data_IF_877112871461
#
_entry.id   IF_877112871461
#
_cell.length_a   1.000
_cell.length_b   1.000
_cell.length_c   1.000
_cell.angle_alpha   90.00
_cell.angle_beta   90.00
_cell.angle_gamma   90.00
#
_symmetry.space_group_name_H-M   'P 1'
#
loop_
_entity.id
_entity.type
_entity.pdbx_description
1 polymer ?
#
# COMPACT_ATOMS: atom_id res chain seq x y z
N UNK A 1 -15.59 -15.97 40.67
CA UNK A 1 -15.19 -16.90 39.25
C UNK A 1 -16.27 -16.02 38.35
N UNK A 2 -16.00 -14.20 37.99
CA UNK A 2 -16.87 -13.34 37.05
C UNK A 2 -17.13 -13.69 35.82
N UNK A 3 -18.32 -14.49 35.61
CA UNK A 3 -18.67 -14.61 34.33
C UNK A 3 -19.42 -13.36 33.93
N UNK A 4 -18.06 -12.61 33.04
CA UNK A 4 -18.95 -11.57 31.75
C UNK A 4 -19.49 -11.76 30.91
N UNK A 5 -20.75 -11.19 31.21
CA UNK A 5 -21.94 -11.58 30.42
C UNK A 5 -21.34 -10.82 29.29
N UNK A 6 -21.25 -11.30 28.10
CA UNK A 6 -21.02 -10.62 26.67
C UNK A 6 -22.85 -10.18 26.72
N UNK A 7 -23.31 -9.13 26.84
CA UNK A 7 -24.31 -8.68 25.92
C UNK A 7 -24.18 -9.11 24.06
N UNK A 8 -24.90 -9.75 23.75
CA UNK A 8 -25.26 -9.81 22.46
C UNK A 8 -25.61 -8.62 21.93
N UNK A 9 -24.94 -8.34 21.03
CA UNK A 9 -25.55 -7.19 20.36
C UNK A 9 -26.27 -7.60 18.98
N UNK A 10 -27.71 -6.93 19.70
CA UNK A 10 -28.82 -7.10 18.31
C UNK A 10 -28.57 -7.06 16.75
N UNK A 11 -28.83 -7.88 16.11
CA UNK A 11 -28.99 -7.59 14.62
C UNK A 11 -29.67 -6.92 13.86
N UNK A 12 -29.52 -5.52 13.55
CA UNK A 12 -30.53 -4.83 12.65
C UNK A 12 -30.08 -4.78 11.45
N UNK A 13 -30.98 -4.44 10.53
CA UNK A 13 -30.82 -4.45 9.10
C UNK A 13 -30.28 -2.74 8.87
N UNK A 14 -29.11 -2.53 8.19
CA UNK A 14 -28.65 -0.88 7.90
C UNK A 14 -29.16 -0.61 6.54
N UNK A 15 -28.94 -1.68 5.86
CA UNK A 15 -28.88 -1.41 4.31
C UNK A 15 -29.81 -2.45 3.40
N UNK A 16 -30.90 -2.39 2.22
CA UNK A 16 -31.57 -3.31 1.48
C UNK A 16 -30.82 -2.67 0.34
N UNK A 17 -29.99 -3.63 -0.53
CA UNK A 17 -29.57 -3.86 -1.77
C UNK A 17 -30.59 -4.88 -2.75
N UNK A 18 -31.04 -4.06 -3.43
CA UNK A 18 -31.90 -5.04 -4.33
C UNK A 18 -32.29 -6.63 -3.68
N UNK A 19 -33.03 -6.70 -3.04
CA UNK A 19 -33.25 -7.78 -1.97
C UNK A 19 -31.87 -8.27 -0.97
N UNK A 20 -30.95 -8.01 -1.31
CA UNK A 20 -29.85 -8.55 -0.42
C UNK A 20 -29.58 -7.16 0.78
N UNK A 21 -29.23 -7.84 1.91
CA UNK A 21 -29.02 -7.16 3.33
C UNK A 21 -28.07 -6.53 3.77
N UNK A 22 -27.65 -5.73 4.11
CA UNK A 22 -26.48 -5.65 4.81
C UNK A 22 -27.21 -5.00 6.88
N UNK A 23 -25.95 -5.68 7.32
CA UNK A 23 -26.42 -5.69 9.03
C UNK A 23 -25.21 -4.83 9.22
N UNK A 24 -25.62 -4.43 10.88
CA UNK A 24 -24.87 -3.70 11.56
C UNK A 24 -23.56 -4.41 12.02
N UNK A 25 -23.85 -6.02 12.09
CA UNK A 25 -22.82 -6.68 12.32
C UNK A 25 -21.67 -7.08 11.05
N UNK A 26 -22.18 -7.29 9.87
CA UNK A 26 -21.42 -6.73 8.85
C UNK A 26 -21.31 -5.77 8.48
N UNK A 27 -21.08 -3.98 8.94
CA UNK A 27 -20.85 -3.31 8.94
C UNK A 27 -19.12 -3.44 9.59
N UNK A 28 -19.89 -4.01 11.55
CA UNK A 28 -18.75 -4.31 11.98
C UNK A 28 -17.45 -4.90 11.48
N UNK A 29 -18.19 -5.93 11.24
CA UNK A 29 -16.99 -7.23 10.32
C UNK A 29 -16.10 -6.57 9.36
N UNK A 30 -16.65 -5.57 8.68
CA UNK A 30 -15.97 -4.98 7.24
C UNK A 30 -14.84 -4.00 8.02
N UNK A 31 -15.28 -3.01 8.66
CA UNK A 31 -14.36 -2.54 9.78
C UNK A 31 -13.11 -2.75 10.82
N UNK A 32 -13.46 -4.06 10.98
CA UNK A 32 -12.45 -5.27 11.51
C UNK A 32 -11.59 -5.42 10.57
N UNK A 33 -12.10 -6.40 9.00
CA UNK A 33 -11.27 -6.58 8.44
C UNK A 33 -10.50 -5.21 7.49
N UNK A 34 -10.97 -4.28 7.28
CA UNK A 34 -10.02 -3.05 6.63
C UNK A 34 -9.20 -2.74 8.08
N UNK A 35 -9.35 -2.85 8.94
CA UNK A 35 -7.99 -2.29 10.42
C UNK A 35 -7.08 -3.27 9.86
N UNK A 36 -7.75 -4.88 9.87
CA UNK A 36 -6.68 -5.83 9.44
C UNK A 36 -6.01 -5.86 8.93
N UNK A 37 -6.26 -5.49 7.34
CA UNK A 37 -5.69 -5.42 6.25
C UNK A 37 -4.44 -3.37 6.23
N UNK A 38 -5.41 -3.25 6.89
CA UNK A 38 -4.10 -1.66 7.25
C UNK A 38 -4.55 -0.80 8.37
N UNK A 39 -3.39 -0.85 9.54
CA UNK A 39 -3.63 -0.94 10.68
C UNK A 39 -3.17 0.72 10.58
N UNK A 40 -3.49 1.61 9.55
CA UNK A 40 -3.19 2.98 9.63
C UNK A 40 -4.77 3.87 9.94
N UNK A 41 -5.54 2.79 9.23
CA UNK A 41 -7.21 3.40 10.08
C UNK A 41 -8.05 3.12 11.41
N UNK A 42 -6.94 2.71 12.14
CA UNK A 42 -7.23 2.91 13.94
C UNK A 42 -6.49 4.48 14.15
N UNK A 43 -6.18 5.01 13.29
CA UNK A 43 -6.21 6.78 14.02
C UNK A 43 -7.27 7.41 13.21
N UNK A 44 -8.13 7.09 12.41
CA UNK A 44 -9.34 7.51 12.06
C UNK A 44 -10.50 7.67 13.12
N UNK A 45 -10.91 8.74 12.91
CA UNK A 45 -12.06 9.41 14.18
C UNK A 45 -13.29 7.70 13.89
N UNK A 46 -14.17 7.66 14.63
CA UNK A 46 -15.05 6.40 14.67
C UNK A 46 -16.08 6.55 13.58
N UNK A 47 -16.82 7.64 13.31
CA UNK A 47 -17.25 8.40 12.09
C UNK A 47 -16.62 7.80 10.74
N UNK A 48 -15.85 8.72 10.78
CA UNK A 48 -14.98 8.29 8.83
C UNK A 48 -14.62 6.85 9.00
N UNK A 49 -14.36 5.94 10.36
CA UNK A 49 -14.18 4.44 10.28
C UNK A 49 -15.51 3.43 9.46
N UNK A 50 -16.52 4.42 10.12
CA UNK A 50 -17.81 3.65 9.86
C UNK A 50 -18.01 4.00 8.38
N UNK A 51 -17.89 5.14 8.36
CA UNK A 51 -18.46 5.66 6.48
C UNK A 51 -17.95 4.81 5.66
N UNK A 52 -16.27 4.83 5.91
CA UNK A 52 -15.64 3.83 4.90
C UNK A 52 -16.32 2.44 4.80
N UNK A 53 -16.69 1.74 6.22
CA UNK A 53 -16.78 0.34 6.49
C UNK A 53 -18.09 0.22 5.32
N UNK A 54 -19.13 1.47 5.85
CA UNK A 54 -20.45 1.12 5.07
C UNK A 54 -20.22 0.72 3.54
N UNK A 55 -19.48 2.54 2.90
CA UNK A 55 -19.05 2.42 1.35
C UNK A 55 -18.66 1.25 0.90
N UNK A 56 -17.63 0.47 1.51
CA UNK A 56 -16.80 -0.92 1.44
C UNK A 56 -17.84 -2.06 1.41
N UNK A 57 -18.65 -2.60 2.26
CA UNK A 57 -19.16 -3.65 2.40
C UNK A 57 -20.48 -3.37 1.25
N UNK A 58 -21.25 -2.37 1.09
CA UNK A 58 -22.14 -1.80 -0.10
C UNK A 58 -21.26 -1.93 -1.24
N UNK A 59 -20.18 -1.39 -1.82
CA UNK A 59 -19.81 -2.16 -3.33
C UNK A 59 -19.10 -3.30 -3.04
N UNK A 60 -18.65 -4.09 -1.89
CA UNK A 60 -18.14 -5.49 -2.25
C UNK A 60 -19.65 -6.26 -2.66
N UNK A 61 -20.97 -5.72 -2.01
CA UNK A 61 -22.20 -6.50 -2.30
C UNK A 61 -22.74 -6.27 -3.81
N UNK A 62 -22.60 -5.01 -4.04
CA UNK A 62 -22.61 -5.07 -5.59
C UNK A 62 -21.81 -5.69 -6.17
N UNK A 63 -20.85 -5.90 -6.36
CA UNK A 63 -19.83 -6.42 -6.81
C UNK A 63 -20.17 -8.20 -7.32
N UNK A 64 -19.85 -8.54 -5.82
CA UNK A 64 -20.59 -10.15 -5.20
C UNK A 64 -21.89 -10.16 -6.45
N UNK A 65 -23.03 -9.57 -6.29
CA UNK A 65 -24.06 -9.86 -6.90
C UNK A 65 -24.08 -9.57 -8.35
N UNK A 66 -23.28 -8.70 -8.70
CA UNK A 66 -22.97 -8.73 -10.56
C UNK A 66 -22.36 -10.19 -11.07
N UNK A 67 -21.05 -10.28 -10.11
CA UNK A 67 -20.29 -11.79 -10.19
C UNK A 67 -20.49 -12.85 -10.62
N UNK A 68 -22.31 -12.95 -9.51
CA UNK A 68 -22.70 -14.22 -9.33
C UNK A 68 -23.96 -14.15 -10.40
N UNK A 69 -23.88 -13.23 -11.29
CA UNK A 69 -24.54 -13.30 -12.60
C UNK A 69 -23.82 -13.90 -13.84
N UNK A 70 -22.39 -14.15 -13.41
CA UNK A 70 -21.85 -15.10 -14.93
C UNK A 70 -20.62 -16.27 -14.20
N UNK A 71 -20.46 -15.78 -12.84
CA UNK A 71 -19.95 -17.15 -12.64
C UNK A 71 -20.46 -17.82 -11.20
N UNK A 72 -19.98 -18.56 -10.78
CA UNK A 72 -20.15 -19.67 -9.65
C UNK A 72 -18.92 -19.46 -9.20
N UNK A 73 -19.43 -18.98 -7.53
CA UNK A 73 -17.78 -18.68 -6.62
C UNK A 73 -17.62 -20.02 -5.96
N UNK A 74 -15.84 -20.51 -6.34
CA UNK A 74 -15.76 -21.43 -5.39
C UNK A 74 -14.67 -21.31 -4.89
N UNK A 75 -14.18 -21.40 -3.63
CA UNK A 75 -12.69 -21.03 -3.31
C UNK A 75 -11.97 -21.58 -3.02
N UNK A 76 -11.99 -23.22 -4.24
CA UNK A 76 -10.70 -23.82 -4.35
C UNK A 76 -9.87 -23.49 -5.69
N UNK A 77 -10.01 -22.19 -5.84
CA UNK A 77 -9.25 -21.96 -7.14
C UNK A 77 -7.89 -21.46 -6.44
N UNK A 78 -6.86 -22.09 -7.02
CA UNK A 78 -5.63 -21.99 -6.89
C UNK A 78 -5.18 -20.88 -6.71
N UNK A 79 -5.20 -19.57 -7.70
CA UNK A 79 -5.05 -18.33 -7.82
C UNK A 79 -5.31 -17.53 -6.56
N UNK A 80 -6.52 -17.58 -5.62
CA UNK A 80 -7.11 -17.08 -4.61
C UNK A 80 -5.95 -17.77 -3.42
N UNK A 81 -5.52 -18.78 -3.40
CA UNK A 81 -4.40 -19.32 -2.43
C UNK A 81 -3.49 -18.13 -2.65
N UNK A 82 -2.95 -18.11 -4.25
CA UNK A 82 -1.60 -17.40 -4.33
C UNK A 82 -1.99 -15.90 -4.14
N UNK A 83 -3.18 -15.24 -3.87
CA UNK A 83 -3.20 -13.68 -2.82
C UNK A 83 -3.20 -13.22 -1.70
N UNK A 84 -3.70 -14.80 -1.41
CA UNK A 84 -3.70 -15.36 0.01
C UNK A 84 -2.13 -15.57 0.43
N UNK A 85 -1.24 -15.97 0.02
CA UNK A 85 0.05 -16.10 -0.10
C UNK A 85 0.79 -14.51 -0.29
N UNK A 86 0.17 -13.87 -1.29
CA UNK A 86 0.89 -12.57 -1.20
C UNK A 86 0.27 -11.59 -0.22
N UNK A 87 -1.38 -12.04 0.25
CA UNK A 87 -1.32 -11.24 1.71
C UNK A 87 -0.45 -11.36 2.66
N UNK A 88 -0.03 -12.79 3.18
CA UNK A 88 1.13 -13.24 4.23
C UNK A 88 2.07 -12.00 4.49
N UNK A 89 3.07 -11.74 2.77
CA UNK A 89 4.25 -11.60 2.92
C UNK A 89 3.63 -9.66 3.03
N UNK A 90 2.61 -9.03 2.60
CA UNK A 90 2.35 -7.90 2.49
C UNK A 90 2.30 -7.28 4.22
N UNK A 91 1.43 -8.19 4.60
CA UNK A 91 1.21 -8.11 5.96
C UNK A 91 2.81 -8.35 6.78
N UNK A 92 3.81 -8.78 6.12
CA UNK A 92 4.97 -9.28 6.86
C UNK A 92 4.60 -10.42 8.32
N UNK A 93 4.04 -11.03 7.75
CA UNK A 93 3.74 -12.68 8.58
C UNK A 93 5.09 -13.60 7.63
N UNK A 94 5.38 -14.64 8.26
CA UNK A 94 6.51 -16.15 8.21
C UNK A 94 5.51 -16.69 7.04
N UNK A 95 4.10 -17.07 7.56
CA UNK A 95 3.21 -18.13 7.06
C UNK A 95 1.75 -18.11 7.32
N UNK A 96 0.57 -18.81 6.59
CA UNK A 96 -0.35 -19.28 6.52
C UNK A 96 -1.11 -18.74 8.16
N UNK A 97 -0.55 -19.51 8.84
CA UNK A 97 -0.38 -19.83 10.46
C UNK A 97 -0.72 -18.71 11.37
N UNK A 98 0.05 -18.03 10.87
CA UNK A 98 0.58 -16.95 11.81
C UNK A 98 -0.59 -16.01 11.42
N UNK A 99 -0.81 -15.85 9.78
CA UNK A 99 -2.04 -15.16 9.32
C UNK A 99 -3.26 -15.67 10.16
N UNK A 100 -3.30 -16.58 10.03
CA UNK A 100 -4.81 -16.99 10.86
C UNK A 100 -4.36 -16.67 12.32
N UNK A 101 -3.52 -16.88 13.01
CA UNK A 101 -3.42 -15.95 14.41
C UNK A 101 -3.17 -14.26 14.19
N UNK A 102 -2.96 -13.68 13.62
CA UNK A 102 -2.88 -12.17 13.15
C UNK A 102 -4.93 -12.10 13.12
N UNK A 103 -5.43 -12.77 12.29
CA UNK A 103 -6.88 -12.07 12.02
C UNK A 103 -7.39 -12.96 13.22
N UNK A 104 -7.46 -13.78 14.08
CA UNK A 104 -8.22 -14.15 15.00
C UNK A 104 -8.28 -12.97 15.92
N UNK A 105 -6.84 -12.02 16.28
CA UNK A 105 -7.05 -10.43 16.85
C UNK A 105 -8.21 -9.77 16.72
N UNK A 106 -8.37 -9.85 15.30
CA UNK A 106 -9.61 -8.85 15.02
C UNK A 106 -10.90 -9.67 14.83
N UNK A 107 -10.75 -10.88 15.59
CA UNK A 107 -12.66 -12.00 15.10
C UNK A 107 -12.57 -12.14 14.13
N UNK A 108 -11.71 -12.45 12.86
CA UNK A 108 -11.70 -12.66 11.42
C UNK A 108 -11.03 -13.68 11.34
N UNK A 109 -12.04 -14.57 9.75
CA UNK A 109 -11.45 -16.14 9.59
C UNK A 109 -10.44 -15.97 8.46
N UNK A 110 -9.77 -16.61 7.93
CA UNK A 110 -9.03 -16.91 6.97
C UNK A 110 -9.66 -17.02 5.55
N UNK A 111 -11.27 -18.26 5.77
CA UNK A 111 -12.05 -18.56 5.43
C UNK A 111 -13.15 -17.01 5.04
N UNK A 112 -13.50 -15.79 5.40
CA UNK A 112 -13.74 -14.51 4.99
C UNK A 112 -13.08 -14.13 4.48
N UNK A 113 -11.71 -14.02 4.82
CA UNK A 113 -10.71 -13.07 3.95
C UNK A 113 -11.20 -13.90 2.32
N UNK A 114 -10.78 -15.15 2.04
CA UNK A 114 -10.63 -16.06 1.44
C UNK A 114 -12.35 -15.74 0.10
N UNK A 115 -13.01 -15.36 0.98
CA UNK A 115 -14.06 -14.64 0.04
C UNK A 115 -14.67 -13.41 -0.30
N UNK A 116 -13.73 -12.94 0.43
CA UNK A 116 -13.25 -11.19 -0.31
C UNK A 116 -12.25 -11.32 -1.75
N UNK A 117 -11.72 -12.17 -1.67
CA UNK A 117 -10.65 -12.12 -2.37
C UNK A 117 -11.37 -12.79 -3.28
N UNK A 118 -11.95 -13.64 -3.61
CA UNK A 118 -12.62 -14.43 -4.37
C UNK A 118 -13.57 -13.53 -5.04
N UNK A 119 -14.38 -12.34 -4.49
CA UNK A 119 -15.34 -11.11 -5.24
C UNK A 119 -14.51 -10.67 -5.89
N UNK A 120 -13.57 -10.00 -5.19
CA UNK A 120 -12.43 -9.43 -6.02
C UNK A 120 -12.10 -10.11 -7.39
N UNK A 121 -11.32 -11.46 -7.05
CA UNK A 121 -11.07 -12.05 -8.25
C UNK A 121 -11.80 -11.97 -9.38
N UNK A 122 -13.12 -12.52 -9.16
CA UNK A 122 -13.88 -12.70 -10.08
C UNK A 122 -14.53 -11.78 -10.69
N UNK A 123 -14.63 -10.70 -10.04
CA UNK A 123 -15.02 -9.48 -10.51
C UNK A 123 -13.89 -8.77 -11.79
N UNK A 124 -12.25 -8.79 -11.17
CA UNK A 124 -11.34 -8.26 -12.30
C UNK A 124 -11.57 -9.18 -13.68
N UNK A 125 -11.71 -11.06 -13.70
CA UNK A 125 -11.97 -11.48 -14.77
C UNK A 125 -12.99 -10.71 -14.96
N UNK A 126 -14.29 -10.58 -14.63
CA UNK A 126 -15.45 -10.21 -15.23
C UNK A 126 -15.19 -8.69 -16.19
N UNK A 127 -14.25 -7.97 -15.42
CA UNK A 127 -13.88 -7.01 -16.91
C UNK A 127 -13.16 -6.94 -17.14
N UNK A 128 -11.95 -7.86 -17.13
CA UNK A 128 -11.11 -8.44 -18.34
C UNK A 128 -12.17 -8.84 -19.37
N UNK A 129 -12.90 -10.06 -18.99
CA UNK A 129 -13.68 -10.50 -20.34
C UNK A 129 -14.43 -9.43 -21.15
N UNK A 130 -15.03 -8.52 -20.48
CA UNK A 130 -15.76 -7.77 -21.13
C UNK A 130 -15.07 -7.05 -21.91
N UNK A 131 -14.38 -6.24 -21.45
CA UNK A 131 -13.04 -5.37 -21.66
C UNK A 131 -12.34 -4.96 -22.43
N UNK A 132 -11.36 -6.70 -22.78
CA UNK A 132 -10.26 -6.79 -23.12
C UNK A 132 -9.69 -6.42 -24.96
N UNK A 133 -10.57 -6.88 -25.52
CA UNK A 133 -11.02 -6.51 -27.00
C UNK A 133 -11.56 -4.71 -26.66
N UNK A 134 -12.00 -3.93 -26.03
CA UNK A 134 -11.91 -2.57 -26.30
C UNK A 134 -10.99 -1.77 -25.80
N UNK A 135 -9.43 -2.69 -25.42
CA UNK A 135 -8.21 -2.05 -24.92
C UNK A 135 -7.76 -1.33 -26.43
N UNK A 136 -7.49 -0.08 -26.34
CA UNK A 136 -5.96 0.82 -27.39
C UNK A 136 -5.41 1.00 -27.11
N UNK A 137 -4.06 0.04 -27.35
CA UNK A 137 -2.96 0.38 -26.55
C UNK A 137 -2.24 0.90 -27.92
N UNK A 138 -1.52 1.86 -27.89
CA UNK A 138 -0.38 2.46 -28.96
C UNK A 138 1.04 1.74 -28.86
N UNK A 139 1.33 0.38 -29.63
CA UNK A 139 2.32 -0.66 -29.38
C UNK A 139 3.38 0.62 -29.78
N UNK A 140 3.39 1.25 -30.69
CA UNK A 140 4.70 1.45 -31.56
C UNK A 140 4.86 2.81 -31.00
N UNK A 141 4.06 3.71 -30.17
CA UNK A 141 4.48 4.36 -29.06
C UNK A 141 5.11 3.65 -27.83
N UNK A 142 4.53 3.05 -27.08
CA UNK A 142 5.54 1.99 -26.59
C UNK A 142 7.10 1.80 -26.85
N UNK A 143 6.97 1.34 -27.92
CA UNK A 143 8.56 1.11 -28.75
C UNK A 143 9.28 2.40 -29.29
N UNK A 144 8.78 3.43 -29.27
CA UNK A 144 9.17 4.56 -29.97
C UNK A 144 9.95 5.05 -28.03
N UNK A 145 9.18 5.48 -27.46
CA UNK A 145 9.61 5.65 -25.49
C UNK A 145 10.67 5.06 -25.20
N UNK A 146 10.42 3.77 -25.48
CA UNK A 146 11.90 2.93 -25.36
C UNK A 146 13.19 3.17 -26.31
N UNK A 147 12.99 3.21 -27.20
CA UNK A 147 14.09 3.43 -28.18
C UNK A 147 14.66 5.45 -27.81
N UNK A 148 13.57 5.96 -27.08
CA UNK A 148 14.44 7.24 -27.37
C UNK A 148 14.77 7.45 -25.94
N UNK A 149 14.68 6.66 -24.87
CA UNK A 149 15.33 6.28 -23.98
C UNK A 149 16.79 5.85 -23.82
N UNK A 150 17.51 4.80 -24.47
CA UNK A 150 18.39 3.89 -24.96
C UNK A 150 19.69 4.49 -24.97
N UNK A 151 19.80 5.70 -24.67
CA UNK A 151 21.37 6.10 -24.88
C UNK A 151 21.51 7.59 -24.13
N UNK A 152 20.91 8.08 -23.52
CA UNK A 152 21.17 9.00 -22.19
C UNK A 152 20.84 8.51 -20.71
N UNK A 153 19.65 7.56 -20.60
CA UNK A 153 19.86 7.25 -18.87
C UNK A 153 20.56 6.44 -18.21
N UNK A 154 21.87 7.15 -17.63
CA UNK A 154 22.35 6.54 -16.65
C UNK A 154 21.65 6.96 -15.05
N UNK A 155 21.22 5.90 -14.79
CA UNK A 155 21.04 5.10 -13.45
C UNK A 155 22.00 6.56 -12.29
N UNK A 156 21.18 6.88 -11.96
CA UNK A 156 21.67 8.24 -10.65
C UNK A 156 21.40 7.15 -8.89
N UNK A 157 23.01 6.52 -8.50
CA UNK A 157 22.68 6.05 -7.67
C UNK A 157 23.74 6.44 -6.10
N UNK A 158 23.02 6.84 -4.94
CA UNK A 158 23.16 7.02 -3.98
C UNK A 158 24.18 6.08 -3.24
N UNK A 159 24.81 6.35 -2.37
CA UNK A 159 25.52 5.69 -1.41
C UNK A 159 24.73 6.37 -0.15
N UNK A 160 23.97 6.18 0.57
CA UNK A 160 23.87 7.21 2.00
C UNK A 160 24.05 6.52 3.12
N UNK A 161 23.74 7.81 4.04
CA UNK A 161 23.36 6.86 5.68
C UNK A 161 22.37 8.11 6.13
N UNK A 162 22.42 7.33 6.85
CA UNK A 162 20.73 8.06 7.71
C UNK A 162 20.95 8.36 9.41
N UNK A 163 20.01 9.37 9.78
CA UNK A 163 19.58 9.15 10.98
C UNK A 163 18.05 9.82 11.28
N UNK A 164 17.39 8.22 11.86
CA UNK A 164 16.48 8.24 12.06
C UNK A 164 16.04 8.53 13.71
N UNK A 165 15.32 9.97 14.02
CA UNK A 165 15.01 9.99 15.42
C UNK A 165 13.31 10.10 15.66
N UNK A 166 12.81 10.09 17.15
CA UNK A 166 11.67 10.24 17.26
C UNK A 166 11.39 11.38 17.31
N UNK A 167 10.86 12.21 17.35
CA UNK A 167 9.76 13.76 17.85
C UNK A 167 9.65 13.53 19.89
N UNK A 168 10.38 14.22 20.22
CA UNK A 168 10.47 14.62 21.45
C UNK A 168 9.18 15.30 21.60
N UNK A 169 8.58 14.95 22.90
CA UNK A 169 7.29 15.57 23.29
C UNK A 169 7.80 17.08 24.17
N UNK A 170 8.83 17.25 24.39
CA UNK A 170 9.11 18.23 25.09
C UNK A 170 9.95 19.14 24.44
N UNK A 171 10.80 18.69 23.39
CA UNK A 171 11.74 19.47 22.42
C UNK A 171 11.16 19.57 21.05
N UNK A 172 11.01 20.96 20.92
CA UNK A 172 11.32 21.59 19.54
C UNK A 172 12.16 20.96 18.01
N UNK A 173 11.26 20.07 17.38
CA UNK A 173 12.16 19.05 15.76
C UNK A 173 13.21 20.22 15.70
N UNK A 174 13.48 21.36 15.38
CA UNK A 174 14.42 22.50 15.15
C UNK A 174 15.50 22.29 16.03
N UNK A 175 15.43 22.43 17.36
CA UNK A 175 15.97 22.49 18.38
C UNK A 175 17.15 21.09 18.40
N UNK A 176 16.15 19.86 17.91
CA UNK A 176 16.66 18.20 18.53
C UNK A 176 17.49 18.62 16.92
N UNK A 177 17.34 18.66 16.09
CA UNK A 177 17.95 19.05 14.46
C UNK A 177 19.33 19.86 14.81
N UNK A 178 19.31 20.92 15.73
CA UNK A 178 20.58 21.58 15.96
C UNK A 178 21.34 20.56 16.89
N UNK A 179 20.63 20.39 17.73
CA UNK A 179 21.86 19.73 18.70
C UNK A 179 22.45 18.36 17.91
N UNK A 180 21.78 17.70 16.93
CA UNK A 180 22.38 16.50 15.66
C UNK A 180 23.06 16.90 14.92
N UNK A 181 22.92 18.56 14.21
CA UNK A 181 24.01 19.41 13.55
C UNK A 181 25.55 19.41 14.62
N UNK A 182 25.10 19.63 15.40
CA UNK A 182 26.16 20.09 16.51
C UNK A 182 26.99 19.12 16.49
N UNK A 183 26.56 17.97 16.85
CA UNK A 183 26.92 16.60 17.01
C UNK A 183 27.93 16.11 15.39
N UNK A 184 26.79 16.21 14.73
CA UNK A 184 27.55 15.71 13.17
C UNK A 184 28.83 16.75 13.18
N UNK A 185 28.99 17.89 13.24
CA UNK A 185 30.26 19.32 13.04
C UNK A 185 31.38 18.35 14.13
N UNK A 186 31.15 18.18 15.65
CA UNK A 186 31.87 17.69 16.64
C UNK A 186 32.62 16.39 16.13
N UNK A 187 31.92 15.28 16.25
CA UNK A 187 32.17 14.30 16.07
C UNK A 187 31.94 13.38 14.73
N UNK A 188 31.26 13.74 13.71
CA UNK A 188 31.09 13.24 12.51
C UNK A 188 29.80 12.71 12.22
N UNK A 189 29.06 12.72 11.08
CA UNK A 189 27.50 11.98 10.93
C UNK A 189 27.46 10.63 11.18
N UNK A 190 28.49 9.52 11.54
CA UNK A 190 28.82 8.29 11.49
C UNK A 190 28.38 8.11 13.07
N UNK A 191 29.30 8.76 13.43
CA UNK A 191 29.52 8.82 15.47
C UNK A 191 28.28 9.03 16.10
N UNK A 192 27.53 10.34 15.42
CA UNK A 192 26.32 11.32 15.75
C UNK A 192 25.12 10.14 15.32
N UNK A 193 25.06 9.27 14.35
CA UNK A 193 24.15 8.15 13.86
C UNK A 193 24.06 7.11 15.46
N UNK A 194 25.54 6.75 16.02
CA UNK A 194 25.10 5.92 16.67
C UNK A 194 24.92 6.84 18.41
N UNK A 195 24.81 7.67 17.96
CA UNK A 195 24.13 8.20 19.78
C UNK A 195 22.54 8.65 19.05
N UNK A 196 22.52 9.16 18.37
CA UNK A 196 20.73 9.80 17.76
C UNK A 196 19.96 8.80 17.24
N UNK A 197 20.21 8.21 16.34
CA UNK A 197 19.67 6.89 15.40
C UNK A 197 18.64 6.55 16.22
N UNK A 198 17.50 6.01 16.59
CA UNK A 198 16.85 4.41 16.50
C UNK A 198 16.95 3.21 15.29
N UNK A 199 17.33 3.82 13.97
CA UNK A 199 17.54 2.91 13.05
C UNK A 199 18.02 1.46 13.29
N UNK A 200 18.14 0.61 12.52
CA UNK A 200 18.61 -0.64 12.53
C UNK A 200 20.15 -0.32 11.97
N UNK A 201 19.83 0.90 11.33
CA UNK A 201 21.24 1.06 10.31
C UNK A 201 22.39 1.71 11.56
N UNK A 202 22.04 2.12 12.63
CA UNK A 202 22.90 2.48 13.68
C UNK A 202 24.05 1.62 13.73
N UNK A 203 23.94 0.61 14.06
CA UNK A 203 25.03 -0.36 14.15
C UNK A 203 26.35 -0.44 13.14
N UNK A 204 25.62 0.36 11.70
CA UNK A 204 27.16 0.55 10.76
C UNK A 204 27.27 1.87 10.76
N UNK A 205 26.96 2.87 12.01
CA UNK A 205 27.04 4.38 11.57
C UNK A 205 26.08 5.03 10.77
N UNK A 206 24.67 4.52 10.80
CA UNK A 206 23.86 5.14 9.85
C UNK A 206 23.93 4.64 8.27
N UNK A 207 24.80 3.90 7.80
CA UNK A 207 25.10 3.51 6.75
C UNK A 207 23.99 2.68 5.68
N UNK A 208 23.57 2.84 4.79
CA UNK A 208 22.10 2.22 4.56
C UNK A 208 22.44 1.82 3.04
N UNK A 209 23.42 1.69 2.46
CA UNK A 209 24.62 1.38 1.31
C UNK A 209 23.88 2.20 0.23
N UNK A 210 23.86 1.27 -1.05
CA UNK A 210 23.90 2.16 -2.28
C UNK A 210 22.05 1.93 -3.12
N UNK A 211 21.75 3.02 -2.76
CA UNK A 211 20.24 3.56 -3.50
C UNK A 211 20.06 3.91 -4.90
N UNK A 212 18.94 2.98 -5.38
CA UNK A 212 18.88 3.89 -6.96
C UNK A 212 17.91 4.79 -6.50
N UNK A 213 18.29 6.36 -6.96
CA UNK A 213 17.65 7.44 -7.38
C UNK A 213 15.84 7.29 -7.53
N UNK A 214 15.54 5.97 -8.47
CA UNK A 214 14.15 6.23 -8.69
C UNK A 214 13.37 5.20 -7.55
N UNK A 215 14.40 4.77 -6.84
CA UNK A 215 13.36 3.93 -5.43
C UNK A 215 13.22 4.79 -4.19
N UNK A 216 13.57 6.20 -4.51
CA UNK A 216 13.09 7.40 -3.63
C UNK A 216 12.05 8.05 -3.57
N UNK A 217 11.06 8.52 -2.79
CA UNK A 217 10.41 9.12 -3.08
C UNK A 217 10.64 10.53 -4.06
N UNK A 218 9.77 11.12 -4.27
CA UNK A 218 10.09 12.75 -5.14
C UNK A 218 10.77 13.26 -4.25
N UNK A 219 10.14 13.24 -3.16
CA UNK A 219 10.29 14.68 -1.74
C UNK A 219 12.13 14.64 -1.82
N UNK A 220 12.43 13.11 -1.61
CA UNK A 220 13.71 12.95 -1.00
C UNK A 220 14.64 13.13 -2.46
N UNK A 221 14.35 12.68 -3.12
CA UNK A 221 15.13 12.50 -4.69
C UNK A 221 15.47 14.37 -5.12
N UNK A 222 14.14 15.12 -4.90
CA UNK A 222 13.82 16.78 -4.93
C UNK A 222 15.48 16.99 -3.93
N UNK A 223 15.19 16.67 -2.87
CA UNK A 223 16.19 17.44 -1.62
C UNK A 223 17.44 16.51 -1.74
N UNK A 224 17.76 15.81 -2.19
CA UNK A 224 18.98 15.06 -2.27
C UNK A 224 19.77 15.20 -3.57
N UNK A 225 18.89 16.13 -4.94
CA UNK A 225 19.54 16.44 -6.23
C UNK A 225 20.00 18.55 -5.68
N UNK A 226 19.77 18.35 -4.44
CA UNK A 226 20.12 19.80 -4.14
C UNK A 226 21.26 20.17 -3.18
N UNK A 227 21.99 18.84 -2.71
CA UNK A 227 22.93 18.85 -1.78
C UNK A 227 24.13 17.96 -2.69
N UNK A 228 25.52 18.06 -2.08
CA UNK A 228 26.36 17.88 -2.68
C UNK A 228 26.73 16.25 -2.22
N UNK A 229 27.80 15.91 -2.57
CA UNK A 229 28.41 14.46 -1.96
C UNK A 229 29.15 14.96 -0.24
N UNK A 230 29.26 14.32 0.97
CA UNK A 230 29.21 14.68 2.09
C UNK A 230 28.62 16.09 3.04
N UNK A 231 27.61 16.23 2.43
CA UNK A 231 26.37 17.06 2.87
C UNK A 231 24.86 16.16 3.23
N UNK A 232 24.19 16.99 4.27
CA UNK A 232 22.81 15.92 4.65
C UNK A 232 21.72 17.25 4.46
N UNK A 233 20.85 16.62 3.90
CA UNK A 233 19.41 17.08 4.02
C UNK A 233 18.88 17.65 5.51
N UNK A 234 17.79 18.57 5.54
CA UNK A 234 17.26 18.70 6.61
C UNK A 234 16.31 17.50 6.85
N UNK A 235 15.79 17.30 8.24
CA UNK A 235 14.85 16.25 8.99
C UNK A 235 13.24 16.49 7.72
N UNK A 236 13.39 15.30 7.60
CA UNK A 236 12.09 15.15 6.81
C UNK A 236 10.89 14.05 7.27
N UNK A 237 9.74 14.70 7.51
CA UNK A 237 8.72 13.65 8.18
C UNK A 237 8.62 12.25 8.21
N UNK A 238 8.73 11.48 8.72
CA UNK A 238 8.59 9.60 8.26
C UNK A 238 7.80 9.57 9.40
N UNK A 239 6.34 9.50 9.36
CA UNK A 239 5.33 8.85 10.31
C UNK A 239 5.76 9.81 11.68
N UNK A 240 6.30 9.17 12.96
CA UNK A 240 6.18 9.60 14.02
C UNK A 240 7.06 9.78 14.11
N UNK A 241 8.30 9.30 13.30
CA UNK A 241 9.32 10.03 13.17
C UNK A 241 10.54 11.39 12.34
N UNK A 242 11.46 11.26 12.52
CA UNK A 242 12.13 12.34 11.35
C UNK A 242 13.39 11.90 10.50
N UNK A 243 13.71 12.02 9.55
CA UNK A 243 14.83 11.37 8.85
C UNK A 243 16.20 12.52 8.12
N UNK A 244 17.16 12.43 8.98
CA UNK A 244 18.24 12.49 8.15
C UNK A 244 18.88 12.37 7.05
N UNK A 245 18.56 12.11 6.08
CA UNK A 245 20.25 11.31 5.11
C UNK A 245 21.13 12.30 4.55
N UNK A 246 22.65 11.32 4.46
CA UNK A 246 23.91 12.05 3.76
C UNK A 246 24.29 11.09 2.63
N UNK A 247 24.56 12.53 1.66
CA UNK A 247 24.93 11.94 0.69
C UNK A 247 26.40 11.20 0.72
N UNK A 248 27.16 9.98 0.86
CA UNK A 248 28.66 9.21 0.89
C UNK A 248 28.95 9.50 -0.54
N UNK A 249 28.58 8.75 -1.70
CA UNK A 249 28.88 9.06 -3.04
C UNK A 249 27.69 9.09 -3.75
N UNK A 250 28.16 9.08 -4.90
CA UNK A 250 26.99 9.16 -6.40
C UNK A 250 27.86 8.38 -7.02
N UNK A 251 27.20 7.59 -7.83
CA UNK A 251 27.59 6.94 -8.77
C UNK A 251 26.55 6.79 -10.38
N UNK A 252 27.16 6.77 -11.27
CA UNK A 252 26.09 6.70 -12.81
C UNK A 252 26.42 5.37 -13.01
N UNK A 253 25.48 4.51 -13.28
CA UNK A 253 25.82 3.34 -14.04
C UNK A 253 24.80 3.22 -15.75
N UNK A 254 25.37 3.11 -16.46
CA UNK A 254 24.49 2.41 -17.85
C UNK A 254 23.66 1.79 -17.54
N UNK A 255 22.32 2.35 -17.68
CA UNK A 255 21.14 1.56 -17.97
C UNK A 255 21.21 0.37 -19.16
N UNK A 256 21.79 -1.05 -19.00
CA UNK A 256 21.05 -1.89 -20.14
C UNK A 256 19.91 -2.03 -19.78
N UNK A 257 18.95 -1.16 -21.00
CA UNK A 257 17.62 -1.64 -20.99
C UNK A 257 17.17 -3.27 -21.66
N UNK A 258 16.89 -3.75 -20.73
CA UNK A 258 16.34 -5.08 -21.69
C UNK A 258 14.20 -4.03 -22.38
N UNK A 259 14.64 -3.83 -23.51
CA UNK A 259 13.78 -3.49 -24.28
C UNK A 259 12.45 -4.23 -24.51
N UNK A 260 12.42 -5.83 -24.32
CA UNK A 260 11.84 -6.98 -24.37
C UNK A 260 11.14 -7.36 -23.37
N UNK A 261 11.26 -6.91 -21.73
CA UNK A 261 11.34 -6.82 -20.79
C UNK A 261 10.19 -5.19 -20.11
N UNK A 262 10.97 -4.45 -20.49
CA UNK A 262 10.08 -3.01 -20.71
C UNK A 262 9.23 -2.66 -21.48
N UNK A 263 9.17 -3.03 -22.82
CA UNK A 263 8.37 -3.31 -23.58
C UNK A 263 7.00 -3.88 -23.12
N UNK A 264 6.80 -5.54 -22.15
CA UNK A 264 6.06 -5.76 -21.69
C UNK A 264 5.59 -5.11 -20.24
N UNK A 265 6.60 -4.49 -19.53
CA UNK A 265 5.95 -3.70 -17.97
C UNK A 265 4.97 -3.01 -18.65
N UNK A 266 5.56 -1.80 -19.40
CA UNK A 266 5.02 -0.63 -19.99
C UNK A 266 3.27 -1.41 -20.72
N UNK A 267 3.38 -2.07 -21.19
CA UNK A 267 1.95 -2.88 -22.16
C UNK A 267 1.40 -3.81 -21.09
N UNK A 268 1.69 -3.81 -20.24
CA UNK A 268 0.67 -4.89 -19.02
C UNK A 268 0.33 -3.27 -17.90
N UNK A 269 1.13 -2.36 -17.86
CA UNK A 269 0.68 -1.43 -17.18
C UNK A 269 -0.21 -0.53 -17.55
N UNK A 270 -0.23 -0.70 -19.08
CA UNK A 270 -1.38 0.43 -19.91
C UNK A 270 -2.57 -0.26 -20.21
N UNK A 271 -2.70 -1.85 -19.98
CA UNK A 271 -3.25 -2.52 -20.25
C UNK A 271 -4.41 -2.51 -18.39
N UNK A 272 -3.56 -2.27 -17.65
CA UNK A 272 -4.17 -2.45 -16.37
C UNK A 272 -5.05 -1.64 -16.18
N UNK A 273 -4.28 -0.16 -16.34
CA UNK A 273 -5.04 1.43 -16.49
C UNK A 273 -6.19 0.95 -17.06
N UNK A 274 -6.42 0.68 -18.30
CA UNK A 274 -7.26 0.52 -19.19
C UNK A 274 -8.46 0.13 -18.31
N UNK A 275 -8.26 -1.37 -17.83
CA UNK A 275 -9.43 -2.21 -17.10
C UNK A 275 -9.69 -1.10 -15.86
N UNK A 276 -8.96 -0.60 -14.58
CA UNK A 276 -9.38 -0.46 -13.97
C UNK A 276 -10.29 1.01 -14.45
N UNK A 277 -9.97 1.86 -15.41
CA UNK A 277 -10.76 2.71 -15.63
C UNK A 277 -12.28 2.15 -16.37
N UNK A 278 -12.02 0.91 -16.81
CA UNK A 278 -13.38 0.06 -17.31
C UNK A 278 -14.37 -0.41 -15.98
N UNK A 279 -13.45 -0.88 -15.03
CA UNK A 279 -13.86 -1.12 -13.84
C UNK A 279 -14.62 -0.51 -13.17
N UNK A 280 -14.16 1.07 -12.96
CA UNK A 280 -14.77 2.04 -12.54
C UNK A 280 -16.33 2.76 -13.45
N UNK A 281 -15.85 2.86 -14.08
CA UNK A 281 -17.46 2.83 -15.27
C UNK A 281 -18.13 1.82 -15.23
N UNK A 282 -17.80 0.97 -15.20
CA UNK A 282 -18.94 -0.73 -14.73
C UNK A 282 -19.60 -0.46 -14.19
N UNK A 283 -18.92 -0.37 -12.90
CA UNK A 283 -19.23 -0.56 -11.40
C UNK A 283 -20.20 1.34 -11.17
N UNK A 284 -20.16 2.01 -11.77
CA UNK A 284 -21.06 3.30 -11.65
C UNK A 284 -22.25 2.91 -12.37
N UNK A 285 -22.28 2.41 -13.10
CA UNK A 285 -23.40 1.86 -14.48
C UNK A 285 -24.14 1.39 -13.55
N UNK A 286 -23.16 0.16 -12.47
CA UNK A 286 -24.20 -0.73 -11.78
C UNK A 286 -25.20 -0.18 -10.75
N UNK A 287 -24.61 0.65 -10.33
CA UNK A 287 -24.38 1.15 -8.65
C UNK A 287 -25.54 2.51 -8.84
N UNK A 288 -26.13 3.38 -9.85
CA UNK A 288 -27.11 4.04 -10.08
C UNK A 288 -28.22 3.00 -10.76
N UNK A 289 -28.61 1.82 -11.48
CA UNK A 289 -29.14 0.94 -11.03
C UNK A 289 -29.57 0.35 -10.67
N UNK A 290 -28.96 0.22 -9.51
CA UNK A 290 -29.19 -0.58 -8.29
C UNK A 290 -30.10 0.25 -7.14
N UNK A 291 -31.51 -0.09 -6.43
CA UNK A 291 -31.53 0.26 -5.76
C UNK A 291 -30.95 0.06 -4.39
N UNK A 292 -30.11 0.88 -3.20
CA UNK A 292 -30.17 0.82 -2.50
C UNK A 292 -30.71 1.96 -1.00
N UNK A 293 -31.56 0.91 -0.14
CA UNK A 293 -32.01 1.57 0.78
C UNK A 293 -31.31 1.90 2.06
N UNK A 294 -31.39 2.49 2.53
CA UNK A 294 -30.49 2.65 4.34
C UNK A 294 -32.04 2.78 5.02
N UNK A 295 -31.81 1.86 6.11
CA UNK A 295 -32.97 1.63 7.59
C UNK A 295 -32.97 2.73 8.48
#
# INVERSE_FOLDING_TARGET
>A
MNLKVVALESAYIVYKIDGDIITNIDIKNEKKYLIALNQQLESLNEKQLLDISKQSIIKETIKKKEVLKYYVLDQTDNYINTVVSDLVVRLKLDSLDELEEYLREYGLTINQIKQKIEIETFWNRLIYDKFINQLIIDEEAIKQKISERKETDTKKIYRLSEIVFEKDANIDVNQKFKKISESIEEIGFKNTANLYSIADSTKFGGDIGWIEANSLSGVISELLNKVNINDYIKPIPMGANFLILKIEDIKFEKVKIDEKKEFIKILNSEKNRQLDNYSKIYYNKIEINIKINEL
#
